data_IF_803945258016
#
_entry.id   IF_803945258016
#
_cell.length_a   1.000
_cell.length_b   1.000
_cell.length_c   1.000
_cell.angle_alpha   90.00
_cell.angle_beta   90.00
_cell.angle_gamma   90.00
#
_symmetry.space_group_name_H-M   'P 1'
#
loop_
_entity.id
_entity.type
_entity.pdbx_description
1 polymer ?
#
# COMPACT_ATOMS: atom_id res chain seq x y z
N UNK A 1 -5.07 -19.86 27.45
CA UNK A 1 -4.17 -20.68 26.17
C UNK A 1 -4.97 -20.23 25.07
N UNK A 2 -5.69 -18.85 24.90
CA UNK A 2 -5.93 -18.85 23.20
C UNK A 2 -5.33 -17.49 22.55
N UNK A 3 -4.46 -16.93 23.13
CA UNK A 3 -3.89 -15.47 22.67
C UNK A 3 -2.43 -15.84 21.46
N UNK A 4 -2.32 -16.92 21.55
CA UNK A 4 -1.05 -17.28 20.82
C UNK A 4 -0.69 -17.45 18.93
N UNK A 5 -2.03 -17.27 18.51
CA UNK A 5 -2.17 -17.65 17.29
C UNK A 5 -2.82 -16.18 16.04
N UNK A 6 -2.27 -15.14 16.77
CA UNK A 6 -2.75 -13.58 16.43
C UNK A 6 -1.17 -13.10 15.50
N UNK A 7 -0.52 -13.18 16.33
CA UNK A 7 0.36 -12.85 16.00
C UNK A 7 1.90 -13.07 14.95
N UNK A 8 1.30 -13.93 14.08
CA UNK A 8 2.62 -14.86 13.51
C UNK A 8 2.50 -14.15 12.24
N UNK A 9 3.33 -13.98 11.44
CA UNK A 9 3.39 -13.80 9.83
C UNK A 9 4.00 -14.83 8.86
N UNK A 10 2.88 -14.57 7.94
CA UNK A 10 3.27 -16.40 6.94
C UNK A 10 3.65 -15.59 5.47
N UNK A 11 4.43 -15.96 4.69
CA UNK A 11 4.56 -15.65 3.47
C UNK A 11 4.49 -16.89 2.18
N UNK A 12 4.68 -16.93 0.83
CA UNK A 12 4.72 -18.04 -0.30
C UNK A 12 5.76 -19.08 0.33
N UNK A 13 5.03 -20.16 0.35
CA UNK A 13 6.07 -21.62 -0.09
C UNK A 13 5.96 -21.65 -1.32
N UNK A 14 7.35 -21.67 -1.90
CA UNK A 14 7.45 -21.69 -3.38
C UNK A 14 6.68 -22.96 -3.83
N UNK A 15 6.35 -24.27 -3.23
CA UNK A 15 6.15 -25.22 -4.10
C UNK A 15 4.74 -25.63 -4.96
N UNK A 16 4.06 -24.32 -4.62
CA UNK A 16 2.89 -24.45 -5.51
C UNK A 16 2.60 -23.68 -6.91
N UNK A 17 3.04 -22.74 -6.80
CA UNK A 17 3.08 -21.87 -8.19
C UNK A 17 4.00 -22.54 -9.42
N UNK A 18 5.22 -23.33 -9.13
CA UNK A 18 5.36 -24.11 -10.76
C UNK A 18 4.75 -25.11 -11.06
N UNK A 19 4.11 -25.80 -10.36
CA UNK A 19 2.93 -26.89 -10.69
C UNK A 19 2.18 -26.21 -12.34
N UNK A 20 1.15 -25.41 -11.76
CA UNK A 20 0.33 -24.75 -12.51
C UNK A 20 1.05 -23.93 -13.69
N UNK A 21 1.90 -23.36 -13.56
CA UNK A 21 2.83 -22.61 -14.76
C UNK A 21 3.20 -23.87 -15.71
N UNK A 22 4.11 -24.85 -15.45
CA UNK A 22 4.59 -25.74 -16.15
C UNK A 22 3.09 -26.36 -17.05
N UNK A 23 2.44 -26.38 -16.09
CA UNK A 23 0.99 -27.36 -17.01
C UNK A 23 0.76 -26.04 -18.07
N UNK A 24 0.51 -24.86 -17.65
CA UNK A 24 0.02 -23.96 -19.05
C UNK A 24 1.18 -24.37 -19.88
N UNK A 25 2.17 -23.71 -19.51
CA UNK A 25 3.81 -23.49 -20.72
C UNK A 25 3.58 -24.93 -21.50
N UNK A 26 3.12 -26.18 -21.28
CA UNK A 26 3.31 -27.43 -21.63
C UNK A 26 1.94 -27.45 -22.63
N UNK A 27 1.06 -27.06 -21.93
CA UNK A 27 -0.66 -26.95 -23.13
C UNK A 27 -0.35 -25.97 -24.42
N UNK A 28 0.58 -24.65 -24.17
CA UNK A 28 0.35 -23.53 -24.90
C UNK A 28 1.82 -24.18 -25.86
N UNK A 29 2.91 -24.91 -25.64
CA UNK A 29 4.17 -25.80 -26.54
C UNK A 29 3.57 -26.50 -27.41
N UNK A 30 2.49 -27.56 -26.70
CA UNK A 30 1.65 -28.43 -26.96
C UNK A 30 1.02 -28.02 -28.32
N UNK A 31 0.34 -27.08 -28.20
CA UNK A 31 -0.87 -26.31 -28.99
C UNK A 31 0.08 -25.59 -30.50
N UNK A 32 0.93 -25.07 -30.03
CA UNK A 32 2.49 -24.61 -31.10
C UNK A 32 2.30 -25.89 -31.88
N UNK A 33 3.32 -27.12 -31.34
CA UNK A 33 3.90 -28.00 -31.98
C UNK A 33 3.04 -28.57 -33.46
N UNK A 34 1.57 -28.90 -32.62
CA UNK A 34 0.20 -29.60 -33.62
C UNK A 34 -0.29 -28.39 -34.56
N UNK A 35 0.05 -27.24 -34.47
CA UNK A 35 -0.42 -26.22 -35.12
C UNK A 35 1.19 -26.25 -36.51
N UNK A 36 2.39 -26.44 -35.64
CA UNK A 36 3.31 -26.70 -36.88
C UNK A 36 3.44 -28.22 -37.48
N UNK A 37 2.60 -29.08 -37.33
CA UNK A 37 2.63 -30.70 -37.90
C UNK A 37 1.39 -30.46 -38.84
N UNK A 38 0.46 -29.36 -38.91
CA UNK A 38 -0.47 -29.10 -39.75
C UNK A 38 0.16 -28.36 -41.05
N UNK A 39 1.24 -27.61 -40.38
CA UNK A 39 1.44 -26.61 -41.18
C UNK A 39 2.84 -27.13 -42.48
N UNK A 40 3.58 -28.46 -42.50
CA UNK A 40 4.13 -29.26 -42.44
C UNK A 40 3.39 -29.96 -43.51
N UNK A 41 2.45 -30.90 -43.47
CA UNK A 41 1.88 -31.41 -44.27
C UNK A 41 1.26 -31.12 -46.06
N UNK A 42 1.12 -29.96 -46.05
CA UNK A 42 0.90 -28.91 -47.12
C UNK A 42 2.27 -28.65 -48.22
N UNK A 43 2.69 -29.36 -48.68
CA UNK A 43 3.54 -29.56 -50.11
C UNK A 43 2.69 -29.24 -50.96
N UNK A 44 3.11 -27.89 -51.53
CA UNK A 44 2.24 -27.21 -52.88
C UNK A 44 3.56 -27.20 -53.38
N UNK A 45 3.25 -26.80 -54.67
CA UNK A 45 4.71 -26.30 -55.77
C UNK A 45 4.19 -24.60 -55.51
N UNK A 46 5.59 -24.22 -56.34
CA UNK A 46 5.29 -22.71 -56.01
C UNK A 46 4.88 -21.92 -56.97
N UNK A 47 3.51 -21.80 -57.26
CA UNK A 47 3.17 -21.00 -57.95
C UNK A 47 2.79 -19.55 -57.49
N UNK A 48 2.29 -18.52 -58.42
CA UNK A 48 1.69 -17.31 -57.19
C UNK A 48 0.76 -17.12 -56.32
N UNK A 49 -0.34 -18.33 -56.77
CA UNK A 49 -1.19 -19.05 -55.14
C UNK A 49 -0.19 -19.62 -54.47
N UNK A 50 0.87 -20.57 -54.80
CA UNK A 50 1.37 -21.16 -53.52
C UNK A 50 2.28 -20.03 -52.58
N UNK A 51 2.35 -18.84 -52.95
CA UNK A 51 3.11 -17.78 -52.86
C UNK A 51 2.44 -16.53 -51.43
N UNK A 52 0.69 -16.87 -52.55
CA UNK A 52 -0.13 -16.35 -51.23
C UNK A 52 -0.42 -17.39 -50.13
N UNK A 53 -0.48 -19.09 -50.39
CA UNK A 53 -0.85 -19.79 -49.46
C UNK A 53 0.13 -19.50 -48.13
N UNK A 54 1.59 -19.35 -48.52
CA UNK A 54 2.56 -19.64 -47.54
C UNK A 54 2.62 -18.47 -46.46
N UNK A 55 2.15 -16.78 -47.00
CA UNK A 55 2.10 -15.72 -46.24
C UNK A 55 1.00 -15.97 -45.85
N UNK A 56 -0.05 -16.32 -46.00
CA UNK A 56 -1.31 -16.45 -45.28
C UNK A 56 -0.80 -17.74 -44.42
N UNK A 57 -0.28 -18.53 -43.94
CA UNK A 57 -0.10 -19.48 -43.02
C UNK A 57 1.25 -18.99 -42.23
N UNK A 58 2.43 -18.50 -42.51
CA UNK A 58 3.45 -17.75 -41.61
C UNK A 58 2.54 -16.76 -40.99
N UNK A 59 1.29 -16.24 -41.60
CA UNK A 59 0.70 -14.83 -40.92
C UNK A 59 -0.10 -15.49 -39.74
N UNK A 60 -1.20 -16.35 -40.17
CA UNK A 60 -1.81 -17.64 -39.34
C UNK A 60 -0.58 -17.89 -38.34
N UNK A 61 0.19 -18.32 -38.22
CA UNK A 61 1.18 -19.15 -37.23
C UNK A 61 1.66 -17.78 -36.30
N UNK A 62 2.26 -16.55 -36.86
CA UNK A 62 2.31 -15.49 -36.06
C UNK A 62 1.71 -15.24 -35.68
N UNK A 63 0.17 -14.81 -36.02
CA UNK A 63 -0.91 -14.34 -35.02
C UNK A 63 -1.44 -15.18 -33.95
N UNK A 64 -1.07 -16.50 -33.96
CA UNK A 64 -1.30 -17.93 -33.07
C UNK A 64 -0.04 -17.69 -31.93
N UNK A 65 0.91 -17.45 -32.30
CA UNK A 65 1.82 -17.12 -31.51
C UNK A 65 1.91 -16.21 -30.72
N UNK A 66 1.57 -15.10 -31.09
CA UNK A 66 1.27 -13.41 -30.17
C UNK A 66 0.38 -13.39 -29.82
N UNK A 67 -0.80 -13.80 -29.64
CA UNK A 67 -2.13 -14.56 -28.97
C UNK A 67 -2.02 -15.43 -28.18
N UNK A 68 -1.30 -16.92 -28.34
CA UNK A 68 -0.79 -17.47 -27.16
C UNK A 68 0.11 -16.99 -26.25
N UNK A 69 1.48 -16.44 -26.65
CA UNK A 69 2.11 -15.41 -25.90
C UNK A 69 1.31 -14.44 -25.04
N UNK A 70 0.09 -13.86 -25.04
CA UNK A 70 -0.31 -12.59 -24.69
C UNK A 70 -0.98 -13.55 -24.03
N UNK A 71 -1.97 -14.45 -23.90
CA UNK A 71 -2.69 -15.54 -23.34
C UNK A 71 -1.99 -15.75 -22.21
N UNK A 72 -0.30 -16.52 -22.34
CA UNK A 72 0.50 -16.87 -21.83
C UNK A 72 0.38 -15.77 -20.43
N UNK A 73 1.33 -14.87 -20.81
CA UNK A 73 1.29 -13.41 -20.38
C UNK A 73 0.47 -12.95 -19.05
N UNK A 74 -0.81 -13.11 -19.77
CA UNK A 74 -2.43 -12.76 -19.46
C UNK A 74 -2.21 -13.89 -18.15
N UNK A 75 -2.30 -15.08 -17.85
CA UNK A 75 -2.66 -16.17 -17.59
C UNK A 75 -1.67 -16.34 -16.34
N UNK A 76 -0.43 -16.06 -16.74
CA UNK A 76 0.56 -16.10 -16.18
C UNK A 76 0.60 -15.19 -14.56
N UNK A 77 0.76 -13.58 -15.37
CA UNK A 77 0.42 -12.17 -14.34
C UNK A 77 -1.04 -12.63 -13.42
N UNK A 78 -1.93 -13.71 -14.06
CA UNK A 78 -3.35 -13.87 -13.00
C UNK A 78 -2.75 -14.40 -12.03
N UNK A 79 -2.33 -15.39 -12.07
CA UNK A 79 -1.80 -16.40 -10.97
C UNK A 79 -0.57 -15.67 -9.69
N UNK A 80 0.53 -15.41 -10.92
CA UNK A 80 1.25 -14.45 -10.40
C UNK A 80 0.52 -13.34 -8.84
N UNK A 81 -0.37 -12.86 -9.06
CA UNK A 81 -1.43 -11.93 -8.64
C UNK A 81 -2.54 -12.71 -7.29
N UNK A 82 -2.71 -14.23 -7.40
CA UNK A 82 -3.16 -14.70 -6.28
C UNK A 82 -2.42 -14.97 -5.37
N UNK A 83 -2.80 -14.61 -4.17
CA UNK A 83 -2.53 -15.04 -2.89
C UNK A 83 -2.35 -16.72 -2.86
N UNK A 84 -1.49 -17.08 -2.17
CA UNK A 84 -0.84 -18.79 -2.03
C UNK A 84 -1.83 -19.73 -1.48
N UNK A 85 -2.30 -20.63 -1.54
CA UNK A 85 -2.85 -21.77 -0.29
C UNK A 85 -1.98 -22.00 0.88
N UNK A 86 -0.80 -22.20 0.14
CA UNK A 86 0.32 -22.96 1.67
C UNK A 86 1.51 -21.32 1.97
N UNK A 87 1.01 -21.62 3.56
CA UNK A 87 1.68 -20.67 3.89
C UNK A 87 2.91 -20.83 5.06
N UNK A 88 4.01 -20.33 5.11
CA UNK A 88 5.21 -20.51 5.90
C UNK A 88 5.38 -19.43 6.79
N UNK A 89 5.38 -19.72 7.98
CA UNK A 89 5.73 -18.60 9.15
C UNK A 89 6.68 -18.20 9.11
N UNK A 90 7.08 -17.03 9.20
CA UNK A 90 8.45 -16.00 8.71
C UNK A 90 8.92 -15.34 10.45
N UNK A 91 7.97 -14.85 11.11
CA UNK A 91 8.02 -13.76 12.07
C UNK A 91 6.82 -13.46 12.73
N UNK A 92 7.05 -12.83 13.93
CA UNK A 92 5.75 -12.71 14.87
C UNK A 92 6.09 -10.78 15.23
N UNK A 93 4.56 -10.06 14.81
CA UNK A 93 4.39 -8.98 15.09
C UNK A 93 5.06 -8.64 16.24
N UNK A 94 5.57 -7.36 16.03
CA UNK A 94 6.35 -6.68 17.52
C UNK A 94 5.52 -5.49 17.85
N UNK A 95 5.33 -4.78 17.05
CA UNK A 95 4.65 -3.47 17.21
C UNK A 95 3.75 -2.90 16.05
N UNK A 96 2.16 -2.55 16.83
CA UNK A 96 1.19 -2.07 15.71
C UNK A 96 1.10 -0.28 16.03
N UNK A 97 0.97 0.48 15.01
CA UNK A 97 1.27 1.53 15.11
C UNK A 97 0.17 2.57 13.89
N UNK A 98 -0.52 3.13 14.68
CA UNK A 98 -1.53 4.03 13.70
C UNK A 98 -0.95 5.67 13.73
N UNK A 99 -1.24 6.21 12.44
CA UNK A 99 -0.77 7.55 12.35
C UNK A 99 -1.80 8.16 12.25
N UNK A 100 -2.83 8.84 12.72
CA UNK A 100 -4.17 9.21 12.21
C UNK A 100 -3.84 10.71 11.96
N UNK A 101 -2.76 11.32 11.85
CA UNK A 101 -2.54 12.81 11.16
C UNK A 101 -1.26 12.66 10.45
N UNK A 102 -1.35 12.53 9.18
CA UNK A 102 -0.09 12.97 8.11
C UNK A 102 1.30 13.33 8.96
N UNK A 103 2.24 13.33 8.70
CA UNK A 103 3.06 14.11 9.74
C UNK A 103 3.17 14.20 11.06
N UNK A 104 1.93 13.41 11.59
CA UNK A 104 2.28 13.52 13.26
C UNK A 104 3.05 12.79 13.83
N UNK A 105 2.56 12.50 15.60
CA UNK A 105 2.88 11.24 16.09
C UNK A 105 1.89 10.19 15.48
N UNK A 106 2.27 9.07 16.37
CA UNK A 106 1.87 7.91 16.49
C UNK A 106 1.03 7.25 17.43
N UNK A 107 0.20 6.31 17.53
CA UNK A 107 -0.66 5.47 18.32
C UNK A 107 -0.09 4.13 18.26
N UNK A 108 0.50 4.07 19.58
CA UNK A 108 0.80 2.39 19.90
C UNK A 108 -0.30 1.73 20.02
N UNK A 109 -0.63 0.30 19.67
CA UNK A 109 -1.95 -0.07 19.52
C UNK A 109 -1.64 -1.35 19.73
N UNK A 110 -2.23 -2.49 20.61
CA UNK A 110 -2.42 -3.77 20.70
C UNK A 110 -2.69 -4.93 19.65
N UNK A 111 -3.61 -4.40 18.76
CA UNK A 111 -4.69 -5.10 17.80
C UNK A 111 -5.37 -4.06 17.04
N UNK A 112 -5.73 -4.19 15.87
CA UNK A 112 -6.31 -3.49 15.04
C UNK A 112 -7.20 -4.08 13.45
N UNK A 113 -8.21 -3.55 13.79
CA UNK A 113 -8.94 -4.35 11.86
C UNK A 113 -8.02 -3.84 11.01
N UNK A 114 -8.10 -3.67 9.31
CA UNK A 114 -7.82 -3.98 8.68
C UNK A 114 -8.80 -4.08 7.59
N UNK A 115 -8.29 -2.36 6.67
CA UNK A 115 -9.47 -1.96 6.30
C UNK A 115 -8.54 -1.60 4.93
N UNK A 116 -9.48 -1.18 3.61
CA UNK A 116 -8.74 -0.69 2.29
C UNK A 116 -8.10 0.27 2.77
N UNK A 117 -8.74 1.00 3.32
CA UNK A 117 -8.03 2.11 3.43
C UNK A 117 -6.50 2.76 4.63
N UNK A 118 -6.60 1.73 5.05
CA UNK A 118 -5.37 1.22 6.12
C UNK A 118 -5.76 0.74 7.23
N UNK A 119 -5.34 0.53 8.65
CA UNK A 119 -5.32 -0.12 10.06
C UNK A 119 -6.40 1.00 10.81
N UNK A 120 -7.94 0.30 11.51
CA UNK A 120 -8.40 1.03 12.25
C UNK A 120 -8.88 0.24 13.38
N UNK A 121 -9.23 1.27 14.30
CA UNK A 121 -9.75 0.95 15.76
C UNK A 121 -10.92 1.76 16.08
N UNK A 122 -12.05 1.39 16.01
CA UNK A 122 -13.58 2.18 16.14
C UNK A 122 -13.14 3.96 15.11
N UNK A 123 -12.81 5.16 15.42
CA UNK A 123 -13.06 6.11 14.72
C UNK A 123 -11.30 6.66 14.60
N UNK A 124 -10.47 5.84 15.30
CA UNK A 124 -8.62 5.68 14.95
C UNK A 124 -8.77 5.22 13.53
N UNK A 125 -7.84 5.83 12.97
CA UNK A 125 -7.75 5.41 11.49
C UNK A 125 -6.26 5.69 11.05
N UNK A 126 -5.67 5.17 10.03
CA UNK A 126 -4.55 5.61 9.78
C UNK A 126 -4.53 6.97 8.54
N UNK A 127 -3.48 7.69 8.83
CA UNK A 127 -3.39 9.15 7.80
C UNK A 127 -5.06 9.40 7.06
N UNK A 128 -5.98 9.21 7.84
CA UNK A 128 -7.33 9.98 7.64
C UNK A 128 -7.43 11.69 7.83
N UNK A 129 -6.27 12.22 8.91
CA UNK A 129 -6.17 13.35 8.49
C UNK A 129 -4.89 13.98 8.19
N UNK A 130 -4.66 15.75 7.65
CA UNK A 130 -3.51 15.93 7.32
C UNK A 130 -3.72 17.50 7.33
N UNK A 131 -2.75 18.27 7.59
CA UNK A 131 -2.56 20.05 7.51
C UNK A 131 -2.34 20.35 6.27
N UNK A 132 -3.13 21.66 5.99
CA UNK A 132 -3.42 22.21 4.74
C UNK A 132 -2.88 23.47 4.90
N UNK A 133 -2.40 24.35 4.30
CA UNK A 133 -2.62 25.59 3.63
C UNK A 133 -4.04 25.90 3.88
N UNK A 134 -4.34 27.41 3.79
CA UNK A 134 -5.55 27.55 3.57
C UNK A 134 -6.25 27.53 2.23
N UNK A 135 -5.55 26.97 1.05
CA UNK A 135 -5.80 27.03 -0.39
C UNK A 135 -5.75 25.43 -0.48
N UNK A 136 -5.79 24.37 0.47
CA UNK A 136 -6.31 22.97 0.53
C UNK A 136 -4.34 22.36 -0.19
N UNK A 137 -3.96 23.01 0.03
CA UNK A 137 -2.55 22.00 -0.15
C UNK A 137 -1.90 21.88 1.00
N UNK A 138 -1.88 20.01 0.96
CA UNK A 138 -0.65 19.69 2.43
C UNK A 138 0.41 20.35 2.68
N UNK A 139 0.65 20.07 4.02
CA UNK A 139 1.93 20.29 3.88
C UNK A 139 2.41 19.24 4.91
N UNK A 140 4.10 18.95 5.17
CA UNK A 140 4.49 17.53 5.70
C UNK A 140 5.94 17.83 6.65
N UNK A 141 6.06 16.98 7.57
CA UNK A 141 7.09 17.30 8.10
C UNK A 141 8.35 17.30 7.29
N UNK A 142 8.95 16.94 6.06
CA UNK A 142 10.11 17.34 5.59
C UNK A 142 10.01 18.82 5.23
N UNK A 143 9.00 19.87 5.31
CA UNK A 143 9.23 21.11 5.20
C UNK A 143 8.70 22.24 6.55
N UNK A 144 7.88 21.05 7.52
CA UNK A 144 7.68 21.76 8.84
C UNK A 144 7.94 20.59 9.82
N UNK A 145 8.86 20.22 10.21
CA UNK A 145 9.32 19.13 11.05
C UNK A 145 8.22 19.20 11.88
N UNK A 146 7.98 20.37 12.64
CA UNK A 146 7.38 20.64 14.33
C UNK A 146 5.77 20.01 13.80
N UNK A 147 5.35 19.09 13.34
CA UNK A 147 4.84 18.42 12.75
C UNK A 147 4.65 16.67 13.93
N UNK A 148 5.85 16.62 13.60
CA UNK A 148 6.46 15.56 14.16
C UNK A 148 5.73 15.63 16.23
N UNK A 149 6.00 16.55 16.27
CA UNK A 149 6.00 17.16 17.92
C UNK A 149 4.57 16.98 18.11
N UNK A 150 3.56 17.23 17.30
CA UNK A 150 2.08 16.94 17.45
C UNK A 150 1.67 15.41 18.02
N UNK A 151 1.48 15.16 19.15
CA UNK A 151 1.41 13.74 19.63
C UNK A 151 -0.58 13.79 19.56
N UNK A 152 -1.03 12.62 18.46
CA UNK A 152 -2.51 12.50 18.83
C UNK A 152 -2.79 11.77 19.66
N UNK A 153 -3.55 11.15 20.80
CA UNK A 153 -3.78 10.38 21.49
C UNK A 153 -5.58 10.14 21.07
N UNK A 154 -6.18 8.98 21.65
CA UNK A 154 -7.70 9.00 21.65
C UNK A 154 -7.82 8.74 22.94
N UNK A 155 -9.03 8.56 23.43
CA UNK A 155 -10.30 8.02 24.67
C UNK A 155 -10.58 6.21 24.62
N UNK A 156 -10.72 5.79 25.29
CA UNK A 156 -10.57 4.43 25.15
C UNK A 156 -11.61 3.59 24.51
N UNK A 157 -12.54 4.49 24.34
CA UNK A 157 -13.66 3.96 22.90
C UNK A 157 -13.45 3.98 21.63
N UNK A 158 -12.07 5.13 21.24
CA UNK A 158 -11.66 5.29 20.12
C UNK A 158 -12.58 5.85 19.55
N UNK A 159 -13.48 7.25 20.33
CA UNK A 159 -14.34 8.14 18.90
C UNK A 159 -13.83 9.59 19.42
N UNK A 160 -12.70 10.14 20.23
CA UNK A 160 -12.47 11.25 20.52
C UNK A 160 -11.03 11.47 20.55
N UNK A 161 -10.04 12.24 19.89
CA UNK A 161 -9.07 12.43 19.27
C UNK A 161 -8.61 13.69 20.11
N UNK A 162 -7.60 13.64 21.21
CA UNK A 162 -7.22 14.59 21.80
C UNK A 162 -5.15 15.39 20.88
N UNK A 163 -5.22 16.29 20.74
CA UNK A 163 -3.89 16.57 20.15
C UNK A 163 -3.11 17.72 21.44
N UNK A 164 -1.77 17.27 21.92
CA UNK A 164 -0.87 17.36 22.76
C UNK A 164 0.68 18.14 22.13
N UNK A 165 0.83 19.27 21.89
CA UNK A 165 2.25 19.67 22.08
C UNK A 165 2.60 20.75 23.04
N UNK A 166 4.22 20.67 22.86
CA UNK A 166 5.11 20.80 23.74
C UNK A 166 4.87 22.56 23.58
N UNK A 167 3.95 23.26 25.19
CA UNK A 167 3.94 24.71 25.32
C UNK A 167 2.64 25.19 24.44
N UNK A 168 1.70 24.15 24.09
CA UNK A 168 0.26 24.52 24.15
C UNK A 168 -0.97 23.50 24.94
N UNK A 169 -1.86 24.10 25.27
CA UNK A 169 -2.49 23.03 26.08
C UNK A 169 -3.47 22.45 25.18
N UNK A 170 -3.95 21.40 25.27
CA UNK A 170 -4.14 20.06 24.59
C UNK A 170 -5.63 20.65 24.28
N UNK A 171 -6.25 20.45 22.79
CA UNK A 171 -7.26 20.73 22.21
C UNK A 171 -7.82 19.64 21.57
N UNK A 172 -9.39 18.96 21.65
CA UNK A 172 -9.96 18.13 21.06
C UNK A 172 -10.81 17.80 20.45
N UNK A 173 -10.69 17.09 19.54
CA UNK A 173 -11.56 16.68 17.89
C UNK A 173 -12.11 15.73 18.50
N UNK A 174 -13.63 15.66 17.80
CA UNK A 174 -14.51 15.41 17.93
C UNK A 174 -15.08 14.53 16.73
N UNK A 175 -14.29 13.53 16.65
CA UNK A 175 -14.08 12.54 15.50
C UNK A 175 -15.32 12.44 14.70
N UNK A 176 -16.22 12.54 15.53
CA UNK A 176 -17.71 11.22 14.96
C UNK A 176 -18.85 12.15 13.84
N UNK A 177 -18.33 14.20 14.49
CA UNK A 177 -18.94 15.17 14.18
C UNK A 177 -18.60 15.39 12.68
N UNK A 178 -17.65 15.04 12.29
CA UNK A 178 -16.45 15.55 11.01
C UNK A 178 -17.25 14.90 9.94
N UNK A 179 -17.62 13.69 10.13
CA UNK A 179 -18.71 12.98 9.24
C UNK A 179 -19.74 13.74 8.91
N UNK A 180 -20.53 14.61 9.44
CA UNK A 180 -21.59 15.31 8.83
C UNK A 180 -21.37 16.97 8.31
N UNK A 181 -19.76 16.83 7.97
CA UNK A 181 -19.48 18.34 7.81
C UNK A 181 -19.15 17.96 5.91
N UNK A 182 -19.63 19.56 5.13
CA UNK A 182 -19.27 19.47 3.74
C UNK A 182 -18.33 19.78 3.59
N UNK A 183 -18.46 18.49 2.02
CA UNK A 183 -16.42 18.68 1.90
C UNK A 183 -16.10 20.28 1.04
N UNK A 184 -14.65 20.19 1.42
CA UNK A 184 -13.76 21.39 0.90
C UNK A 184 -12.85 20.56 -0.07
N UNK A 185 -12.19 21.49 -0.28
CA UNK A 185 -11.16 21.29 -1.63
C UNK A 185 -9.81 20.83 -1.17
N UNK A 186 -9.53 19.48 -0.96
CA UNK A 186 -7.87 19.50 -0.62
C UNK A 186 -7.08 18.66 -1.40
N UNK A 187 -5.59 18.86 -1.35
CA UNK A 187 -4.95 18.20 -2.60
C UNK A 187 -3.79 17.55 -2.21
N UNK A 188 -3.18 16.18 -2.19
CA UNK A 188 -2.18 15.28 -1.78
C UNK A 188 -1.67 15.31 -3.00
N UNK A 189 -0.18 16.29 -2.98
CA UNK A 189 0.16 15.52 -4.26
C UNK A 189 0.29 16.01 -5.79
N UNK A 190 -0.62 17.04 -5.64
CA UNK A 190 -1.00 17.65 -6.76
C UNK A 190 -2.27 16.59 -7.08
N UNK A 191 -2.82 15.57 -6.57
CA UNK A 191 -3.94 14.88 -6.25
C UNK A 191 -5.19 15.84 -5.94
N UNK A 192 -6.58 15.55 -6.14
CA UNK A 192 -7.52 16.03 -5.78
C UNK A 192 -7.74 14.75 -4.55
N UNK A 193 -8.35 15.41 -3.53
CA UNK A 193 -8.63 14.34 -2.46
C UNK A 193 -10.35 14.75 -1.68
N UNK A 194 -11.47 14.03 -1.53
CA UNK A 194 -12.06 14.08 -0.77
C UNK A 194 -11.87 14.67 0.79
N UNK A 195 -12.06 15.62 1.36
CA UNK A 195 -11.68 16.03 2.65
C UNK A 195 -12.89 17.17 3.47
N UNK A 196 -13.12 17.03 4.55
CA UNK A 196 -13.70 17.94 4.98
C UNK A 196 -12.95 18.81 6.29
N UNK A 197 -13.07 20.25 6.54
CA UNK A 197 -12.90 21.11 7.67
C UNK A 197 -12.84 20.69 8.68
N UNK A 198 -12.20 20.36 9.55
CA UNK A 198 -12.25 20.06 10.66
C UNK A 198 -12.86 21.86 11.60
N UNK A 199 -12.23 22.33 12.21
CA UNK A 199 -12.63 23.52 12.66
C UNK A 199 -11.66 24.72 12.67
N UNK A 200 -12.78 26.14 13.29
CA UNK A 200 -11.49 27.30 13.19
C UNK A 200 -10.50 27.40 14.35
N UNK A 201 -10.97 26.72 15.53
CA UNK A 201 -10.52 26.40 16.74
C UNK A 201 -8.79 25.50 16.66
N UNK A 202 -8.93 24.46 15.88
CA UNK A 202 -8.23 23.38 15.27
C UNK A 202 -6.58 24.07 14.49
N UNK A 203 -7.61 24.84 13.09
CA UNK A 203 -6.95 25.73 12.57
C UNK A 203 -6.04 26.63 13.29
N UNK A 204 -6.73 27.42 14.18
CA UNK A 204 -5.66 28.45 14.84
C UNK A 204 -4.42 27.51 15.69
N UNK A 205 -5.16 26.61 16.26
CA UNK A 205 -4.32 26.16 17.29
C UNK A 205 -3.15 25.10 16.57
N UNK A 206 -2.91 24.86 15.68
CA UNK A 206 -2.15 24.01 14.62
C UNK A 206 -1.18 25.68 13.77
N UNK A 207 -1.48 26.55 13.75
CA UNK A 207 -1.35 27.73 12.89
C UNK A 207 -0.37 28.01 14.15
N UNK A 208 -0.37 28.28 15.47
CA UNK A 208 -0.17 29.23 16.27
C UNK A 208 1.52 28.28 16.60
N UNK A 209 1.12 26.78 16.93
CA UNK A 209 2.13 25.46 17.25
C UNK A 209 3.18 25.50 16.03
N UNK A 210 2.94 25.18 14.95
CA UNK A 210 3.69 25.58 13.66
C UNK A 210 4.72 26.37 12.85
N UNK A 211 3.13 27.70 12.98
CA UNK A 211 4.01 28.78 12.16
C UNK A 211 3.88 29.88 13.22
N UNK A 212 3.70 29.86 14.17
CA UNK A 212 4.11 31.18 15.15
C UNK A 212 2.51 32.18 14.89
N UNK A 213 1.93 31.81 14.46
CA UNK A 213 1.02 32.88 13.38
C UNK A 213 -0.65 32.29 14.09
N UNK A 214 -1.56 33.28 14.10
CA UNK A 214 -2.49 33.14 14.29
C UNK A 214 -3.61 32.04 13.40
N UNK A 215 -3.01 32.26 11.86
CA UNK A 215 -3.88 31.68 10.65
C UNK A 215 -2.87 31.32 9.99
N UNK A 216 -2.96 30.52 9.04
CA UNK A 216 -2.24 29.74 7.91
C UNK A 216 -2.26 28.49 7.40
N UNK A 217 -2.63 27.41 8.00
CA UNK A 217 -2.79 26.51 8.82
C UNK A 217 -3.86 25.86 8.88
N UNK A 218 -4.80 24.37 8.56
CA UNK A 218 -6.20 23.82 8.72
C UNK A 218 -5.56 22.37 8.77
N UNK A 219 -6.80 21.80 9.61
CA UNK A 219 -6.61 20.39 9.66
C UNK A 219 -8.18 19.48 9.02
N UNK A 220 -7.91 18.94 8.21
CA UNK A 220 -8.49 18.67 7.09
C UNK A 220 -9.04 17.01 7.44
N UNK A 221 -9.93 15.93 7.22
CA UNK A 221 -10.32 15.37 7.85
C UNK A 221 -10.67 14.32 6.20
N UNK A 222 -10.44 13.02 6.12
CA UNK A 222 -11.23 11.93 5.17
C UNK A 222 -11.92 11.23 5.55
N UNK A 223 -13.67 11.36 5.19
CA UNK A 223 -14.56 10.94 5.61
C UNK A 223 -14.74 9.58 5.20
N UNK A 224 -14.43 9.20 4.03
CA UNK A 224 -14.58 7.91 3.21
C UNK A 224 -13.73 6.84 3.91
N UNK A 225 -15.10 5.66 3.70
CA UNK A 225 -14.18 4.34 4.23
C UNK A 225 -13.66 3.74 2.81
N UNK A 226 -13.80 4.24 1.46
CA UNK A 226 -12.86 3.77 0.45
C UNK A 226 -11.66 4.47 -0.43
N UNK A 227 -10.78 4.34 -0.76
CA UNK A 227 -9.56 5.60 -1.36
C UNK A 227 -10.14 6.04 -2.65
N UNK A 228 -10.42 7.31 -3.09
CA UNK A 228 -10.79 8.06 -3.79
C UNK A 228 -10.20 9.06 -4.91
N UNK A 229 -8.17 8.73 -4.14
CA UNK A 229 -7.19 9.18 -5.05
C UNK A 229 -6.63 8.71 -6.29
N UNK A 230 -6.25 9.15 -7.54
CA UNK A 230 -5.75 8.18 -8.93
C UNK A 230 -4.38 7.97 -8.26
N UNK A 231 -3.86 6.96 -8.83
CA UNK A 231 -2.67 6.48 -8.87
C UNK A 231 -1.74 7.43 -9.28
N UNK A 232 -0.61 7.56 -8.97
CA UNK A 232 0.31 8.47 -9.94
C UNK A 232 0.62 7.71 -10.84
N UNK A 233 1.38 8.42 -11.93
CA UNK A 233 1.85 8.42 -12.73
C UNK A 233 3.17 8.36 -12.65
N UNK A 234 4.35 7.34 -12.90
CA UNK A 234 5.57 7.22 -12.66
C UNK A 234 5.72 5.83 -11.45
N UNK A 235 4.59 5.16 -11.44
CA UNK A 235 4.71 4.32 -10.66
C UNK A 235 5.32 2.84 -11.32
N UNK A 236 6.86 2.31 -11.17
CA UNK A 236 6.97 0.90 -11.64
C UNK A 236 6.19 -0.12 -11.28
N UNK A 237 5.36 -0.17 -10.55
CA UNK A 237 4.25 -1.31 -10.38
C UNK A 237 2.65 -0.59 -10.51
N UNK A 238 2.21 -1.75 -10.64
CA UNK A 238 0.34 -1.71 -11.14
C UNK A 238 0.15 -1.60 -9.83
N UNK A 239 -0.09 -0.15 -9.30
CA UNK A 239 -0.84 -0.02 -8.30
C UNK A 239 -2.20 0.47 -8.64
N UNK A 240 -3.49 0.12 -8.60
CA UNK A 240 -4.55 0.70 -8.28
C UNK A 240 -5.02 1.77 -7.38
N UNK A 241 -6.58 2.49 -7.92
CA UNK A 241 -7.00 3.31 -6.88
C UNK A 241 -6.98 3.12 -5.47
N UNK A 242 -7.74 1.49 -5.67
CA UNK A 242 -8.28 0.88 -4.55
C UNK A 242 -6.61 0.85 -3.40
N UNK A 243 -5.40 1.06 -4.32
CA UNK A 243 -3.89 0.85 -3.58
C UNK A 243 -3.38 1.90 -2.53
N UNK A 244 -4.56 2.99 -2.95
CA UNK A 244 -3.66 4.48 -2.37
C UNK A 244 -4.36 4.69 -1.44
N UNK A 245 -5.26 4.29 0.15
CA UNK A 245 -5.37 4.51 0.89
C UNK A 245 -6.31 5.80 0.86
N UNK A 246 -6.38 6.57 2.42
CA UNK A 246 -6.63 7.77 2.38
C UNK A 246 -5.81 8.98 2.02
N UNK A 247 -4.58 9.69 2.83
CA UNK A 247 -4.16 10.88 2.63
C UNK A 247 -2.66 10.17 2.74
N UNK A 248 -2.36 8.59 2.42
CA UNK A 248 -0.94 8.36 2.58
C UNK A 248 0.06 8.83 1.54
N UNK A 249 1.03 8.46 1.94
CA UNK A 249 2.37 8.65 0.63
C UNK A 249 1.78 8.22 -0.94
N UNK A 250 1.92 6.83 -0.76
CA UNK A 250 1.20 5.93 -2.11
C UNK A 250 0.88 4.60 -1.39
N UNK A 251 0.89 4.20 0.24
CA UNK A 251 0.21 2.82 -0.29
C UNK A 251 -0.59 3.08 1.47
N UNK A 252 -1.72 1.97 1.88
CA UNK A 252 -2.53 2.24 3.08
C UNK A 252 -1.81 1.52 3.93
N UNK A 253 -1.20 0.40 3.64
CA UNK A 253 0.46 0.11 5.00
C UNK A 253 1.75 -0.26 4.58
N UNK A 254 2.20 -0.08 5.57
CA UNK A 254 4.00 -0.10 5.55
C UNK A 254 4.12 -1.34 6.45
N UNK A 255 5.17 -2.21 6.45
CA UNK A 255 5.93 -2.62 7.31
C UNK A 255 7.55 -2.59 7.41
N UNK A 256 7.77 -3.23 8.51
CA UNK A 256 9.43 -3.25 8.94
C UNK A 256 9.87 -4.12 9.63
N UNK A 257 11.29 -5.09 9.40
CA UNK A 257 11.93 -5.30 10.44
C UNK A 257 12.22 -5.12 11.61
N UNK A 258 12.63 -5.68 12.94
CA UNK A 258 13.74 -5.08 13.70
C UNK A 258 15.03 -5.44 13.06
N UNK A 259 14.82 -6.30 12.33
CA UNK A 259 16.56 -6.65 11.94
C UNK A 259 17.05 -5.27 10.77
N UNK A 260 16.12 -5.34 9.84
CA UNK A 260 16.53 -4.26 9.06
C UNK A 260 16.88 -3.03 10.12
N UNK A 261 16.07 -2.69 11.01
CA UNK A 261 16.60 -1.27 11.62
C UNK A 261 17.89 -1.48 12.36
N UNK A 262 18.23 -2.72 13.13
CA UNK A 262 19.07 -3.29 13.96
C UNK A 262 20.45 -2.74 12.46
N UNK A 263 20.25 -3.48 11.36
CA UNK A 263 21.54 -3.89 10.49
C UNK A 263 21.30 -2.40 9.79
N UNK A 264 20.66 -1.31 10.05
CA UNK A 264 20.67 -0.18 9.34
C UNK A 264 21.44 0.86 10.61
N UNK A 265 21.66 0.35 11.73
CA UNK A 265 21.68 1.38 13.26
C UNK A 265 23.05 0.68 13.43
N UNK A 266 24.05 -0.28 12.76
CA UNK A 266 25.60 -0.71 13.15
C UNK A 266 26.34 -0.14 12.21
N UNK A 267 25.73 0.98 11.10
CA UNK A 267 25.92 1.46 10.04
C UNK A 267 26.22 3.23 10.39
N UNK A 268 25.28 3.93 11.66
CA UNK A 268 24.84 4.62 11.71
C UNK A 268 25.58 5.11 13.66
N UNK A 269 26.01 6.63 13.48
CA UNK A 269 26.54 7.64 14.67
C UNK A 269 25.36 7.41 15.82
N UNK A 270 24.32 7.86 15.12
CA UNK A 270 23.17 7.95 16.06
C UNK A 270 22.18 6.81 15.59
N UNK A 271 21.80 5.91 16.38
CA UNK A 271 20.76 5.05 16.39
C UNK A 271 19.42 5.56 16.44
N UNK A 272 18.83 4.80 15.24
CA UNK A 272 17.22 4.96 14.95
C UNK A 272 16.13 4.17 15.87
N UNK A 273 14.70 4.38 15.64
CA UNK A 273 13.78 3.26 16.12
C UNK A 273 13.13 3.10 14.26
N UNK A 274 12.40 1.96 14.60
CA UNK A 274 11.28 1.84 13.77
C UNK A 274 10.30 2.80 13.31
N UNK A 275 10.14 3.46 14.20
CA UNK A 275 9.28 4.28 14.77
C UNK A 275 9.03 5.45 13.44
N UNK A 276 10.68 6.03 13.50
CA UNK A 276 11.33 7.30 12.20
C UNK A 276 10.75 6.56 11.48
N UNK A 277 10.16 5.58 10.70
CA UNK A 277 10.14 4.62 9.49
C UNK A 277 8.69 4.98 9.43
N UNK A 278 8.08 5.62 10.22
CA UNK A 278 6.83 5.54 10.22
C UNK A 278 5.89 3.43 10.02
N UNK A 279 6.65 2.55 10.26
CA UNK A 279 5.76 1.61 9.50
C UNK A 279 3.97 1.58 10.41
N UNK A 280 3.13 0.62 9.90
CA UNK A 280 2.23 0.27 11.02
C UNK A 280 2.46 -1.27 11.40
N UNK A 281 3.25 -2.00 10.60
CA UNK A 281 3.60 -3.26 11.41
C UNK A 281 4.82 -3.26 11.57
N UNK A 282 5.67 -3.29 12.16
CA UNK A 282 6.77 -4.17 13.26
C UNK A 282 7.17 -5.26 13.40
N UNK A 283 8.06 -6.35 12.62
CA UNK A 283 8.20 -7.74 12.31
C UNK A 283 9.62 -7.96 13.40
N UNK A 284 9.29 -9.04 14.07
CA UNK A 284 10.47 -9.58 14.57
C UNK A 284 10.70 -11.24 14.00
N UNK A 285 11.93 -11.31 13.97
CA UNK A 285 12.39 -12.58 13.57
C UNK A 285 13.15 -13.32 12.25
N UNK A 286 12.59 -12.56 10.88
CA UNK A 286 13.28 -12.72 9.75
C UNK A 286 14.59 -11.85 10.11
N UNK A 287 15.60 -12.66 9.10
CA UNK A 287 16.77 -11.21 8.99
C UNK A 287 16.32 -10.06 8.48
N UNK A 288 17.31 -9.38 8.51
CA UNK A 288 17.20 -7.88 7.53
C UNK A 288 16.70 -7.87 6.36
N UNK A 289 16.19 -7.26 5.86
CA UNK A 289 15.56 -6.74 4.60
C UNK A 289 14.72 -8.07 3.59
N UNK A 290 14.89 -9.26 4.59
CA UNK A 290 14.12 -10.44 4.20
C UNK A 290 12.15 -10.05 3.90
N UNK A 291 11.96 -9.11 4.40
CA UNK A 291 10.42 -8.22 3.90
C UNK A 291 10.52 -7.93 2.51
N UNK A 292 11.44 -7.29 1.99
CA UNK A 292 11.26 -6.81 0.45
C UNK A 292 11.01 -7.77 -0.60
N UNK A 293 11.34 -9.49 -0.19
CA UNK A 293 11.34 -10.37 -1.11
C UNK A 293 9.34 -11.42 -0.71
N UNK A 294 9.09 -10.73 0.22
CA UNK A 294 7.79 -11.29 0.71
C UNK A 294 6.24 -10.83 -0.18
N UNK A 295 6.22 -11.50 -1.46
CA UNK A 295 5.02 -11.58 -2.56
C UNK A 295 4.02 -10.74 -1.87
N UNK A 296 3.52 -12.33 -1.22
CA UNK A 296 2.13 -12.14 -0.32
C UNK A 296 2.05 -12.50 1.38
N UNK A 297 1.71 -11.54 2.08
CA UNK A 297 1.93 -11.83 3.70
C UNK A 297 1.05 -11.90 4.40
N UNK A 298 0.17 -13.02 4.97
CA UNK A 298 -0.66 -13.25 6.10
C UNK A 298 -0.52 -12.39 7.63
N UNK A 299 -1.19 -11.80 7.92
CA UNK A 299 -1.32 -11.95 8.76
C UNK A 299 -2.50 -12.00 10.29
N UNK A 300 -2.99 -12.86 10.84
CA UNK A 300 -3.91 -13.47 11.34
C UNK A 300 -4.34 -13.77 10.28
N UNK A 301 -5.89 -13.40 9.60
CA UNK A 301 -6.88 -14.20 8.67
C UNK A 301 -6.68 -12.89 7.06
N UNK A 302 -6.21 -11.79 7.97
CA UNK A 302 -5.85 -11.05 6.89
C UNK A 302 -4.35 -11.00 5.43
N UNK A 303 -5.23 -10.84 4.17
CA UNK A 303 -3.85 -11.34 3.61
C UNK A 303 -3.27 -9.69 2.53
N UNK A 304 -2.06 -9.47 2.60
CA UNK A 304 -1.85 -8.52 1.88
C UNK A 304 -0.80 -9.06 0.53
N UNK A 305 -1.20 -8.06 -0.60
CA UNK A 305 -0.15 -8.23 -1.21
C UNK A 305 1.33 -7.27 -1.06
N UNK A 306 2.49 -7.67 -1.13
CA UNK A 306 3.59 -6.28 -1.19
C UNK A 306 3.47 -6.19 -2.47
N UNK A 307 3.20 -4.65 -2.71
CA UNK A 307 3.38 -4.42 -3.95
C UNK A 307 5.12 -3.36 -4.51
N UNK A 308 5.32 -2.56 -3.30
CA UNK A 308 6.58 -2.28 -3.72
C UNK A 308 7.03 -1.63 -2.42
N UNK A 309 8.62 -1.85 -2.59
CA UNK A 309 9.55 -1.30 -1.19
C UNK A 309 9.24 0.01 -1.13
N UNK A 310 9.62 0.34 0.39
CA UNK A 310 9.19 1.57 0.80
C UNK A 310 10.96 2.79 0.70
N UNK A 311 10.75 3.28 -0.54
CA UNK A 311 12.05 4.39 -0.82
C UNK A 311 12.07 5.35 0.46
N UNK A 312 12.73 6.06 0.98
CA UNK A 312 13.20 6.95 1.74
C UNK A 312 14.27 8.13 1.13
#
# INVERSE_FOLDING_TARGET
NKFNKRMVIYETSDQATLSSRDAVYFLLVHLCTKISEVSFRIKMPLDDFGTRCSVLLATGVGLASATGYGLYKYLANYWDNQPPQKWRQVGELADLYIYPIKSCGAIRVSHMDCTIIGPKLGLLRDRIFMVTRTDGTYICARTFPKLLLIQPSFDEQYEQMTLSAPGMPDIIVPVADLFSVDPVKAWVWGQPVTATDCSEELARWISRFVLKEETGLRLVFYPLDIPTRPVRERQHVKLTARDTGALHNSTSFMLLTEASVEDLNRRLQKPVTAQQFRPNFVVKGPGAFEEDDWKWIKIGETVYRNVKPCNR
#
